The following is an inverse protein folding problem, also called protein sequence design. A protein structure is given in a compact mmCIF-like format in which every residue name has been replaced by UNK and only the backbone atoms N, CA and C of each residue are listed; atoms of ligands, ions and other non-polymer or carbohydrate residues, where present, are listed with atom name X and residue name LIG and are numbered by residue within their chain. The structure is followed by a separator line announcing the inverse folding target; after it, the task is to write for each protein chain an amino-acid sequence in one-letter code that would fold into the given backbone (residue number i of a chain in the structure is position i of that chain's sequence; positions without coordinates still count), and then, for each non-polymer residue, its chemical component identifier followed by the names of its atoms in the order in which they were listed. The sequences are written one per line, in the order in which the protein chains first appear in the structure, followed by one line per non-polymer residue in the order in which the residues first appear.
data_IF_833592440311
#
_entry.id   IF_833592440311
#
_cell.length_a   1.000
_cell.length_b   1.000
_cell.length_c   1.000
_cell.angle_alpha   90.00
_cell.angle_beta   90.00
_cell.angle_gamma   90.00
#
_symmetry.space_group_name_H-M   'P 1'
#
loop_
_entity.id
_entity.type
_entity.pdbx_description
1 polymer ?
#
# COMPACT_ATOMS: atom_id res chain seq x y z
N UNK A 1 -16.65 -46.28 51.25
CA UNK A 1 -17.61 -44.98 51.12
C UNK A 1 -16.53 -44.06 49.79
N UNK A 2 -16.76 -44.69 48.97
CA UNK A 2 -16.57 -44.65 47.09
C UNK A 2 -16.66 -43.32 46.99
N UNK A 3 -15.74 -42.50 46.17
CA UNK A 3 -16.17 -40.86 45.58
C UNK A 3 -16.49 -41.22 44.28
N UNK A 4 -17.61 -40.91 44.33
CA UNK A 4 -18.23 -41.17 42.49
C UNK A 4 -17.44 -40.10 41.66
N UNK A 5 -16.59 -40.41 40.83
CA UNK A 5 -16.29 -39.21 39.75
C UNK A 5 -17.60 -38.37 39.36
N UNK A 6 -17.04 -37.43 39.35
CA UNK A 6 -17.98 -36.53 37.94
C UNK A 6 -17.22 -36.16 36.83
N UNK A 7 -18.05 -36.54 35.66
CA UNK A 7 -17.95 -36.19 34.85
C UNK A 7 -17.45 -34.77 34.50
N UNK A 8 -16.21 -34.30 34.14
CA UNK A 8 -15.86 -33.26 34.06
C UNK A 8 -16.43 -32.60 32.16
N UNK A 9 -17.01 -31.17 32.61
CA UNK A 9 -17.54 -30.64 31.16
C UNK A 9 -16.69 -30.55 30.15
N UNK A 10 -17.10 -31.18 29.07
CA UNK A 10 -16.32 -31.15 27.57
C UNK A 10 -15.69 -29.69 27.40
N UNK A 11 -14.74 -29.76 27.32
CA UNK A 11 -13.96 -28.73 27.32
C UNK A 11 -15.21 -28.30 25.49
N UNK A 12 -16.19 -27.31 25.60
CA UNK A 12 -16.52 -26.21 24.26
C UNK A 12 -15.42 -26.40 23.32
N UNK A 13 -15.12 -27.17 22.02
CA UNK A 13 -14.14 -26.96 21.30
C UNK A 13 -14.47 -26.19 19.84
N UNK A 14 -14.63 -24.41 20.60
CA UNK A 14 -14.68 -23.60 19.79
C UNK A 14 -13.43 -24.28 18.50
N UNK A 15 -13.94 -24.33 17.30
CA UNK A 15 -13.61 -24.83 16.05
C UNK A 15 -12.63 -23.63 15.12
N UNK A 16 -11.96 -23.01 14.77
CA UNK A 16 -11.74 -22.12 13.90
C UNK A 16 -12.74 -22.07 12.68
N UNK A 17 -13.10 -23.48 12.23
CA UNK A 17 -14.22 -23.40 11.46
C UNK A 17 -15.55 -23.24 11.57
N UNK A 18 -16.11 -23.37 12.93
CA UNK A 18 -17.34 -22.49 13.64
C UNK A 18 -17.41 -21.33 13.69
N UNK A 19 -16.21 -20.50 13.98
CA UNK A 19 -15.51 -18.98 13.97
C UNK A 19 -16.08 -18.22 12.67
N UNK A 20 -15.57 -19.16 11.36
CA UNK A 20 -15.34 -19.09 10.09
C UNK A 20 -16.97 -18.96 9.82
N UNK A 21 -17.62 -20.34 9.92
CA UNK A 21 -18.95 -20.11 9.42
C UNK A 21 -20.25 -19.02 10.03
N UNK A 22 -19.84 -18.76 11.89
CA UNK A 22 -20.37 -18.03 11.81
C UNK A 22 -20.12 -16.38 11.32
N UNK A 23 -18.59 -15.73 11.00
CA UNK A 23 -18.64 -14.73 9.92
C UNK A 23 -19.32 -14.80 8.98
N UNK A 24 -19.54 -15.88 8.17
CA UNK A 24 -20.61 -15.92 6.73
C UNK A 24 -22.36 -15.66 7.50
N UNK A 25 -22.45 -16.05 8.70
CA UNK A 25 -24.30 -15.91 8.78
C UNK A 25 -24.16 -14.54 9.23
N UNK A 26 -23.52 -13.79 10.01
CA UNK A 26 -23.43 -12.23 9.88
C UNK A 26 -23.81 -11.27 8.56
N UNK A 27 -23.42 -11.94 7.18
CA UNK A 27 -23.00 -11.17 5.98
C UNK A 27 -21.72 -9.96 6.06
N UNK A 28 -20.79 -10.52 6.65
CA UNK A 28 -19.98 -10.12 6.58
C UNK A 28 -18.95 -10.30 5.39
N UNK A 29 -18.64 -9.78 4.51
CA UNK A 29 -17.88 -9.95 3.31
C UNK A 29 -16.71 -10.48 3.17
N UNK A 30 -16.31 -11.91 3.84
CA UNK A 30 -15.34 -12.84 3.57
C UNK A 30 -14.86 -12.20 2.55
N UNK A 31 -14.25 -10.80 2.19
CA UNK A 31 -12.49 -10.91 1.24
C UNK A 31 -12.45 -12.02 0.90
N UNK A 32 -12.48 -12.73 -0.21
CA UNK A 32 -12.84 -13.90 -0.31
C UNK A 32 -11.17 -14.34 -1.08
N UNK A 33 -10.35 -14.61 0.35
CA UNK A 33 -8.84 -15.50 0.12
C UNK A 33 -8.70 -16.09 -1.78
N UNK A 34 -8.23 -15.05 -2.10
CA UNK A 34 -8.04 -15.90 -3.62
C UNK A 34 -7.44 -17.18 -3.83
N UNK A 35 -7.76 -18.14 -4.83
CA UNK A 35 -7.31 -19.56 -4.55
C UNK A 35 -5.61 -19.32 -4.92
N UNK A 36 -4.81 -19.98 -4.97
CA UNK A 36 -3.55 -19.80 -5.08
C UNK A 36 -3.40 -19.76 -6.58
N UNK A 37 -4.02 -20.51 -7.38
CA UNK A 37 -4.02 -20.40 -8.91
C UNK A 37 -4.51 -19.17 -9.69
N UNK A 38 -5.84 -18.43 -8.93
CA UNK A 38 -6.15 -17.54 -8.99
C UNK A 38 -5.09 -16.28 -8.89
N UNK A 39 -4.78 -16.38 -8.05
CA UNK A 39 -3.57 -15.42 -7.65
C UNK A 39 -1.95 -15.29 -8.82
N UNK A 40 -1.65 -16.87 -9.03
CA UNK A 40 -0.63 -16.57 -10.20
C UNK A 40 -1.05 -16.26 -11.37
N UNK A 41 -2.06 -16.42 -11.98
CA UNK A 41 -3.05 -15.60 -12.58
C UNK A 41 -2.86 -14.49 -13.02
N UNK A 42 -3.28 -13.79 -12.20
CA UNK A 42 -3.47 -12.49 -11.95
C UNK A 42 -2.62 -11.82 -11.57
N UNK A 43 -1.09 -12.03 -11.25
CA UNK A 43 0.27 -11.56 -11.08
C UNK A 43 1.10 -11.91 -12.77
N UNK A 44 0.77 -13.01 -12.92
CA UNK A 44 1.05 -13.44 -14.46
C UNK A 44 0.58 -12.13 -15.56
N UNK A 45 -0.69 -11.44 -15.49
CA UNK A 45 -1.78 -10.98 -16.10
C UNK A 45 -1.33 -9.14 -15.93
N UNK A 46 -0.38 -9.39 -14.81
CA UNK A 46 0.04 -7.73 -14.92
C UNK A 46 0.68 -7.00 -15.81
N UNK A 47 0.46 -5.87 -16.35
CA UNK A 47 1.52 -5.79 -17.69
C UNK A 47 2.21 -4.86 -16.81
N UNK A 48 3.66 -4.81 -17.58
CA UNK A 48 4.88 -4.01 -16.65
C UNK A 48 4.97 -2.78 -17.86
N UNK A 49 5.12 -1.71 -16.84
CA UNK A 49 5.00 -0.48 -17.48
C UNK A 49 6.23 0.32 -17.37
N UNK A 50 6.94 0.70 -18.73
CA UNK A 50 8.17 1.45 -18.78
C UNK A 50 7.48 2.86 -18.89
N UNK A 51 8.86 3.92 -18.61
CA UNK A 51 8.44 5.13 -18.39
C UNK A 51 7.96 5.80 -19.20
N UNK A 52 7.65 5.56 -20.56
CA UNK A 52 6.86 6.18 -21.54
C UNK A 52 5.79 6.18 -21.55
N UNK A 53 5.30 4.71 -20.74
CA UNK A 53 3.47 4.62 -20.04
C UNK A 53 3.24 5.43 -19.11
N UNK A 54 4.13 5.76 -17.87
CA UNK A 54 4.39 6.66 -16.87
C UNK A 54 3.67 8.20 -17.40
N UNK A 55 4.91 8.43 -18.53
CA UNK A 55 5.08 9.85 -19.17
C UNK A 55 3.36 9.99 -19.84
N UNK A 56 2.90 9.19 -20.47
CA UNK A 56 1.68 8.99 -21.37
C UNK A 56 0.36 9.22 -20.25
N UNK A 57 0.14 8.57 -18.91
CA UNK A 57 -0.53 8.01 -17.97
C UNK A 57 -0.36 9.75 -17.38
N UNK A 58 0.77 10.93 -16.89
CA UNK A 58 0.95 11.80 -16.29
C UNK A 58 1.80 11.68 -14.67
N UNK A 59 2.38 10.22 -14.52
CA UNK A 59 2.88 9.59 -13.44
C UNK A 59 4.26 9.88 -13.31
N UNK A 60 4.89 10.73 -13.88
CA UNK A 60 6.04 10.65 -14.01
C UNK A 60 6.61 10.63 -12.66
N UNK A 61 6.31 11.89 -11.84
CA UNK A 61 7.05 11.65 -10.60
C UNK A 61 6.05 11.16 -9.78
N UNK A 62 5.22 11.04 -9.79
CA UNK A 62 3.99 9.75 -8.70
C UNK A 62 4.65 8.61 -7.87
N UNK A 63 5.10 8.88 -6.90
CA UNK A 63 5.34 6.96 -5.73
C UNK A 63 4.48 6.69 -5.72
N UNK A 64 4.75 5.24 -5.68
CA UNK A 64 4.25 4.07 -5.13
C UNK A 64 3.16 4.27 -3.94
N UNK A 65 2.09 4.43 -3.81
CA UNK A 65 0.88 4.73 -2.73
C UNK A 65 1.38 3.62 -1.43
N UNK A 66 1.81 2.77 -1.97
CA UNK A 66 2.54 1.47 -0.78
C UNK A 66 3.85 1.59 -0.15
N UNK A 67 4.87 1.81 -0.60
CA UNK A 67 6.34 1.91 0.00
C UNK A 67 6.69 3.49 -0.33
N UNK A 68 6.31 4.54 -0.83
CA UNK A 68 6.53 6.00 -0.86
C UNK A 68 7.12 5.60 -1.90
N UNK A 69 8.06 4.97 -2.38
CA UNK A 69 9.02 5.38 -3.64
C UNK A 69 8.64 5.58 -4.98
N UNK A 70 9.38 6.52 -5.57
CA UNK A 70 9.10 7.49 -6.96
C UNK A 70 9.45 6.23 -7.70
N UNK A 71 8.45 6.06 -8.89
CA UNK A 71 8.15 5.15 -9.93
C UNK A 71 9.39 5.50 -10.66
N UNK A 72 10.21 6.09 -11.17
CA UNK A 72 11.57 6.48 -11.50
C UNK A 72 12.52 5.52 -11.44
N UNK A 73 12.33 5.51 -9.42
CA UNK A 73 13.43 5.03 -8.71
C UNK A 73 13.60 3.21 -8.76
N UNK A 74 11.93 3.29 -9.14
CA UNK A 74 11.86 1.75 -8.96
C UNK A 74 12.37 1.40 -10.44
N UNK A 75 11.98 1.38 -11.65
CA UNK A 75 12.57 1.51 -13.06
C UNK A 75 13.77 1.25 -12.96
N UNK A 76 14.68 1.90 -12.35
CA UNK A 76 16.44 2.38 -12.41
C UNK A 76 16.51 1.05 -12.04
N UNK A 77 16.05 0.75 -10.90
CA UNK A 77 16.33 -0.64 -9.80
C UNK A 77 16.11 -1.52 -10.75
N UNK A 78 15.00 -1.97 -11.07
CA UNK A 78 14.54 -2.76 -12.42
C UNK A 78 15.70 -3.03 -13.27
N UNK A 79 16.12 -1.79 -14.09
CA UNK A 79 17.23 -2.11 -14.95
C UNK A 79 18.30 -2.26 -14.39
N UNK A 80 19.03 -1.91 -13.63
CA UNK A 80 20.17 -1.95 -13.14
C UNK A 80 20.23 -3.38 -12.61
N UNK A 81 19.21 -3.91 -11.45
CA UNK A 81 19.22 -5.32 -11.29
C UNK A 81 19.39 -6.55 -12.90
N UNK A 82 18.51 -5.92 -13.97
CA UNK A 82 18.85 -6.68 -15.29
C UNK A 82 19.83 -6.49 -16.06
N UNK A 83 20.86 -5.37 -15.60
CA UNK A 83 21.96 -5.71 -16.27
C UNK A 83 23.29 -5.85 -15.49
N UNK A 84 23.24 -5.92 -14.21
CA UNK A 84 23.62 -7.13 -13.64
C UNK A 84 23.34 -8.24 -13.09
N UNK A 85 22.61 -9.24 -13.62
CA UNK A 85 21.82 -10.47 -13.52
C UNK A 85 21.92 -10.60 -12.18
N UNK A 86 21.69 -10.16 -11.67
CA UNK A 86 21.79 -10.09 -9.74
C UNK A 86 20.94 -10.83 -9.53
N UNK A 87 20.96 -12.42 -8.75
CA UNK A 87 20.36 -12.94 -7.98
C UNK A 87 19.51 -13.02 -7.15
N UNK A 88 20.22 -11.98 -6.46
CA UNK A 88 19.17 -11.23 -5.26
C UNK A 88 17.58 -10.87 -5.43
N UNK A 89 17.32 -10.72 -6.65
CA UNK A 89 15.81 -10.13 -6.78
C UNK A 89 15.27 -10.64 -8.29
N UNK A 90 14.31 -11.70 -7.92
CA UNK A 90 13.25 -11.86 -8.75
C UNK A 90 13.03 -11.28 -10.05
N UNK A 91 13.33 -11.35 -11.25
CA UNK A 91 13.12 -10.52 -12.11
C UNK A 91 11.02 -10.03 -12.75
N UNK A 92 10.30 -11.15 -11.75
CA UNK A 92 9.52 -10.91 -11.66
C UNK A 92 8.31 -10.05 -11.10
N UNK A 93 9.67 -9.46 -9.79
CA UNK A 93 8.45 -8.49 -8.11
C UNK A 93 9.18 -7.18 -8.82
N UNK A 94 10.19 -6.67 -9.70
CA UNK A 94 10.49 -5.82 -9.70
C UNK A 94 9.44 -4.61 -11.20
N UNK A 95 10.02 -3.10 -11.20
CA UNK A 95 9.49 -2.43 -11.65
C UNK A 95 8.17 -1.90 -11.40
N UNK A 96 7.46 -1.24 -12.42
CA UNK A 96 5.83 -0.79 -12.01
C UNK A 96 5.21 -1.29 -12.92
N UNK A 97 3.55 -1.72 -12.22
CA UNK A 97 2.70 -2.47 -12.76
C UNK A 97 1.38 -1.58 -12.83
N UNK A 98 0.43 -1.74 -13.46
CA UNK A 98 -1.10 -0.81 -13.36
C UNK A 98 -2.31 -1.90 -13.46
N UNK A 99 -3.06 -2.05 -12.52
CA UNK A 99 -4.65 -2.81 -12.36
C UNK A 99 -5.15 -2.13 -13.66
N UNK A 100 -4.63 -2.50 -14.80
CA UNK A 100 -5.55 -2.36 -16.31
C UNK A 100 -7.38 -2.63 -15.78
N UNK A 101 -7.39 -4.36 -15.72
CA UNK A 101 -8.47 -4.61 -15.66
C UNK A 101 -9.42 -4.20 -14.71
N UNK A 102 -9.29 -3.47 -13.59
CA UNK A 102 -10.37 -3.03 -12.50
C UNK A 102 -10.37 -1.34 -12.64
N UNK A 103 -9.14 -1.05 -12.22
CA UNK A 103 -9.29 0.41 -11.50
C UNK A 103 -8.23 0.99 -12.10
N UNK A 104 -7.01 1.11 -13.18
CA UNK A 104 -6.02 1.16 -13.35
C UNK A 104 -5.28 2.26 -12.74
N UNK A 105 -5.15 1.71 -11.17
CA UNK A 105 -4.36 2.11 -10.41
C UNK A 105 -2.69 1.80 -10.59
N UNK A 106 -1.78 2.34 -10.13
CA UNK A 106 -0.41 2.12 -10.28
C UNK A 106 0.40 2.03 -9.34
N UNK A 107 1.41 0.61 -9.30
CA UNK A 107 1.98 0.18 -7.85
C UNK A 107 3.34 -0.31 -8.60
N UNK A 108 4.04 -0.02 -7.13
CA UNK A 108 5.69 -0.93 -7.82
C UNK A 108 4.83 -2.47 -7.82
N UNK A 109 5.73 -3.60 -8.47
CA UNK A 109 5.44 -4.83 -8.90
C UNK A 109 5.38 -5.75 -7.22
N UNK A 110 6.43 -5.61 -6.90
CA UNK A 110 7.03 -5.72 -5.09
C UNK A 110 5.61 -5.52 -4.63
N UNK A 111 5.31 -4.48 -4.21
CA UNK A 111 3.74 -4.47 -3.08
C UNK A 111 2.70 -4.63 -3.18
N UNK A 112 2.29 -4.57 -4.96
CA UNK A 112 1.07 -5.05 -5.05
C UNK A 112 1.21 -7.12 -5.14
N UNK A 113 2.17 -7.83 -5.76
CA UNK A 113 2.48 -8.98 -5.45
C UNK A 113 1.93 -9.68 -4.20
N UNK A 114 3.16 -8.69 -2.98
CA UNK A 114 2.50 -9.38 -1.63
C UNK A 114 1.32 -8.97 -1.40
N UNK A 115 0.60 -7.94 -1.56
CA UNK A 115 -0.67 -8.02 -1.60
C UNK A 115 -2.00 -8.83 -1.61
N UNK A 116 -1.31 -8.73 -3.16
CA UNK A 116 -2.40 -10.13 -3.75
C UNK A 116 -2.09 -11.89 -2.93
N UNK A 117 -0.66 -11.67 -3.07
CA UNK A 117 -0.72 -13.40 -2.45
C UNK A 117 -0.65 -13.29 -1.04
N UNK A 118 -1.32 -12.03 -0.52
CA UNK A 118 -1.83 -12.04 1.19
C UNK A 118 -3.02 -12.76 0.81
N UNK A 119 -3.81 -12.64 -0.14
CA UNK A 119 -4.97 -13.14 0.07
C UNK A 119 -6.29 -11.56 -0.43
N UNK A 120 -5.36 -11.15 -0.23
CA UNK A 120 -6.30 -9.56 -0.60
C UNK A 120 -6.77 -9.47 -2.11
N UNK A 121 -8.23 -9.62 -2.01
CA UNK A 121 -8.68 -9.61 -3.42
C UNK A 121 -9.54 -8.30 -4.17
N UNK A 122 -8.78 -6.94 -3.70
CA UNK A 122 -9.15 -5.57 -3.41
C UNK A 122 -8.36 -4.59 -3.79
N UNK A 123 -8.04 -3.53 -4.08
CA UNK A 123 -7.06 -2.74 -4.78
C UNK A 123 -6.75 -1.55 -3.70
N UNK A 124 -5.73 -2.01 -2.88
CA UNK A 124 -5.18 -0.99 -1.93
C UNK A 124 -5.60 0.26 -1.42
N UNK A 125 -5.64 1.30 -3.11
CA UNK A 125 -6.79 2.72 -3.12
C UNK A 125 -7.73 2.84 -2.78
N UNK A 126 -8.45 1.50 -4.04
CA UNK A 126 -10.15 2.01 -4.06
C UNK A 126 -10.79 1.24 -3.98
N UNK A 127 -10.51 0.35 -2.89
CA UNK A 127 -10.95 -0.99 -2.40
C UNK A 127 -11.98 -1.86 -3.73
N UNK A 128 -11.94 -1.61 -5.02
CA UNK A 128 -12.52 -2.15 -5.93
C UNK A 128 -11.83 -4.00 -6.30
N UNK A 129 -12.62 -4.49 -6.40
CA UNK A 129 -12.11 -5.93 -6.40
C UNK A 129 -11.53 -6.26 -7.86
N UNK A 130 -10.40 -7.27 -7.66
CA UNK A 130 -9.26 -7.31 -8.89
C UNK A 130 -9.97 -8.76 -9.43
N UNK A 131 -10.77 -9.62 -9.15
CA UNK A 131 -11.37 -10.13 -9.99
C UNK A 131 -12.80 -10.12 -10.30
N UNK A 132 -13.35 -9.54 -11.24
CA UNK A 132 -15.12 -9.56 -11.31
C UNK A 132 -15.64 -11.12 -11.07
N UNK A 133 -15.98 -11.44 -10.07
CA UNK A 133 -16.64 -12.84 -9.95
C UNK A 133 -18.59 -12.61 -10.64
N UNK A 134 -18.71 -13.45 -11.62
CA UNK A 134 -19.85 -13.52 -12.10
C UNK A 134 -20.82 -13.10 -11.96
N UNK A 135 -21.40 -13.22 -10.54
CA UNK A 135 -22.61 -13.10 -9.63
C UNK A 135 -22.35 -12.00 -8.51
N UNK A 136 -21.65 -10.99 -9.30
CA UNK A 136 -21.86 -9.68 -8.89
C UNK A 136 -22.62 -8.70 -9.32
N UNK A 137 -23.86 -8.51 -9.57
CA UNK A 137 -24.68 -7.36 -10.19
C UNK A 137 -24.29 -6.15 -10.82
N UNK A 138 -23.84 -5.76 -11.62
CA UNK A 138 -23.40 -4.55 -11.72
C UNK A 138 -23.95 -3.01 -10.91
N UNK A 139 -23.30 -2.28 -10.16
CA UNK A 139 -24.00 -1.30 -9.48
C UNK A 139 -24.75 -0.06 -10.57
N UNK A 140 -25.97 -0.15 -10.91
CA UNK A 140 -26.70 0.80 -11.97
C UNK A 140 -25.92 1.85 -11.48
N UNK A 141 -25.38 2.51 -12.89
CA UNK A 141 -25.27 4.09 -13.19
C UNK A 141 -26.67 4.84 -12.62
N UNK A 142 -26.77 5.08 -11.77
CA UNK A 142 -28.32 6.04 -11.56
C UNK A 142 -27.47 7.70 -11.97
N UNK A 143 -27.20 8.16 -13.53
CA UNK A 143 -27.38 9.26 -13.78
C UNK A 143 -28.96 9.91 -13.87
N UNK A 144 -29.41 10.73 -13.44
CA UNK A 144 -30.30 11.75 -13.28
C UNK A 144 -30.93 12.17 -11.99
N UNK A 145 -30.77 13.81 -12.47
CA UNK A 145 -31.55 14.54 -11.56
C UNK A 145 -30.42 15.84 -10.73
N UNK A 146 -30.61 17.09 -12.02
CA UNK A 146 -30.54 17.91 -11.80
C UNK A 146 -31.43 18.93 -11.10
N UNK A 147 -31.56 19.57 -10.36
CA UNK A 147 -32.20 20.66 -9.59
C UNK A 147 -31.57 21.84 -8.25
N UNK A 148 -31.60 22.94 -8.54
CA UNK A 148 -31.31 23.84 -7.79
C UNK A 148 -31.87 23.78 -6.22
N UNK A 149 -31.74 24.44 -5.05
CA UNK A 149 -32.15 25.11 -3.98
C UNK A 149 -31.08 24.63 -2.54
N UNK A 150 -30.52 25.73 -2.59
CA UNK A 150 -30.99 27.49 -1.63
C UNK A 150 -31.17 27.51 -0.80
N UNK A 151 -30.72 27.99 0.41
CA UNK A 151 -30.63 28.20 1.80
C UNK A 151 -30.58 26.67 2.72
N UNK A 152 -29.73 27.15 4.08
CA UNK A 152 -29.44 28.30 4.67
C UNK A 152 -28.23 27.83 5.71
N UNK A 153 -27.52 28.99 6.24
CA UNK A 153 -26.92 28.78 8.07
C UNK A 153 -25.63 27.88 8.52
N UNK A 154 -24.46 28.17 7.12
CA UNK A 154 -23.24 27.73 7.46
C UNK A 154 -22.46 29.42 7.95
N UNK A 155 -21.83 29.45 8.72
CA UNK A 155 -21.18 31.04 9.36
C UNK A 155 -19.72 31.04 8.08
N UNK A 156 -19.76 32.53 7.80
CA UNK A 156 -18.51 32.68 7.21
C UNK A 156 -17.55 32.16 7.06
N UNK A 157 -17.09 31.03 6.34
CA UNK A 157 -15.48 30.70 6.31
C UNK A 157 -14.85 32.19 5.35
N UNK A 158 -14.30 32.41 6.47
CA UNK A 158 -13.08 33.55 5.99
C UNK A 158 -12.31 32.91 5.46
N UNK A 159 -11.57 33.14 4.03
CA UNK A 159 -10.15 33.27 3.51
C UNK A 159 -9.21 33.58 4.17
N UNK A 160 -8.66 33.15 5.50
CA UNK A 160 -7.43 33.67 6.05
C UNK A 160 -6.52 33.52 4.44
N UNK A 161 -6.22 33.85 4.65
CA UNK A 161 -4.97 34.38 3.78
C UNK A 161 -3.63 33.78 4.42
N UNK A 162 -3.07 33.09 3.52
CA UNK A 162 -1.82 32.47 4.09
C UNK A 162 -1.00 33.38 5.18
N UNK A 163 -1.09 34.47 4.91
CA UNK A 163 -0.27 35.41 5.63
C UNK A 163 -0.72 35.82 7.34
N UNK A 164 -2.40 34.98 7.69
CA UNK A 164 -2.53 34.94 8.80
C UNK A 164 -1.94 33.78 9.31
N UNK A 165 -2.08 32.95 8.80
CA UNK A 165 -1.20 31.10 9.56
C UNK A 165 0.14 31.66 9.77
N UNK A 166 0.20 32.32 8.77
CA UNK A 166 2.46 32.73 8.97
C UNK A 166 2.51 33.35 10.20
N UNK A 167 1.53 34.31 10.50
CA UNK A 167 1.90 35.29 11.17
C UNK A 167 1.56 34.90 13.01
N UNK A 168 0.62 33.57 13.24
CA UNK A 168 0.52 32.71 13.87
C UNK A 168 1.44 32.03 14.58
N UNK A 169 2.19 31.23 13.66
CA UNK A 169 3.39 30.49 13.45
C UNK A 169 4.58 30.90 14.17
N UNK A 170 4.69 32.07 13.88
CA UNK A 170 5.93 33.72 14.34
C UNK A 170 5.83 33.54 15.55
N UNK A 171 4.66 34.07 15.91
CA UNK A 171 4.02 34.53 17.43
C UNK A 171 4.19 33.39 18.64
N UNK A 172 4.34 31.92 18.24
CA UNK A 172 3.87 30.85 19.07
C UNK A 172 5.52 29.83 19.88
N UNK A 173 6.69 30.38 19.44
CA UNK A 173 7.72 29.76 19.45
C UNK A 173 8.93 30.05 18.80
N UNK A 174 9.36 31.16 19.84
CA UNK A 174 10.47 31.29 20.39
C UNK A 174 10.65 31.83 22.08
N UNK A 175 10.96 30.36 22.25
CA UNK A 175 11.57 29.80 23.74
C UNK A 175 12.69 28.71 23.75
N UNK A 176 14.34 29.71 23.10
CA UNK A 176 15.25 28.80 23.84
C UNK A 176 15.35 27.27 23.98
N UNK A 177 16.72 26.97 23.39
CA UNK A 177 18.46 27.25 23.48
C UNK A 177 18.66 26.77 22.46
N UNK A 178 19.94 27.63 22.44
CA UNK A 178 21.19 27.92 22.00
C UNK A 178 22.02 26.42 22.90
N UNK A 179 22.47 25.96 22.40
CA UNK A 179 23.88 25.41 23.07
C UNK A 179 24.65 24.31 21.94
N UNK A 180 25.76 25.39 21.58
CA UNK A 180 27.08 25.31 21.59
C UNK A 180 28.04 24.01 21.02
N UNK A 181 28.41 24.11 20.42
CA UNK A 181 30.03 23.17 20.26
C UNK A 181 30.37 21.78 20.69
N UNK A 182 30.40 21.25 19.72
CA UNK A 182 31.54 19.98 19.71
C UNK A 182 31.62 18.93 19.40
N UNK A 183 32.69 18.72 18.49
CA UNK A 183 33.04 17.41 17.98
C UNK A 183 32.80 17.04 16.43
N UNK A 184 33.58 17.82 15.26
CA UNK A 184 33.94 16.85 13.84
C UNK A 184 34.44 15.91 14.98
N UNK A 185 34.15 14.92 14.98
CA UNK A 185 35.01 13.38 14.87
C UNK A 185 36.18 13.56 13.50
N UNK A 186 37.09 13.58 13.47
CA UNK A 186 38.41 13.47 12.55
C UNK A 186 38.43 11.83 12.69
N UNK A 187 38.39 11.44 11.20
CA UNK A 187 38.25 9.99 11.32
C UNK A 187 40.30 9.53 10.66
N UNK A 188 40.97 9.67 11.62
CA UNK A 188 42.09 8.94 10.75
C UNK A 188 41.99 8.04 10.85
N UNK A 189 41.51 7.08 9.91
CA UNK A 189 41.81 5.67 9.30
C UNK A 189 42.17 5.13 7.68
N UNK A 190 43.07 6.05 7.73
CA UNK A 190 43.71 6.07 6.43
C UNK A 190 45.17 5.36 6.21
N UNK A 191 45.19 4.45 6.43
CA UNK A 191 46.59 3.54 6.12
C UNK A 191 46.63 2.40 6.82
N UNK A 192 45.60 1.01 5.28
CA UNK A 192 46.18 -0.22 5.63
C UNK A 192 45.54 -0.53 4.27
N UNK A 193 46.46 -0.30 2.68
CA UNK A 193 46.48 -0.95 1.88
C UNK A 193 48.05 -0.99 0.66
N UNK A 194 48.42 -0.88 1.64
CA UNK A 194 50.23 -1.04 0.50
C UNK A 194 50.85 -2.05 0.77
N UNK A 195 50.29 -3.20 0.53
CA UNK A 195 51.00 -4.65 0.55
C UNK A 195 50.89 -5.49 -0.13
N UNK A 196 50.67 -5.82 -1.34
CA UNK A 196 50.26 -7.24 -2.12
C UNK A 196 50.52 -6.92 -4.04
N UNK A 197 51.90 -6.17 -4.23
CA UNK A 197 52.63 -6.11 -5.46
C UNK A 197 54.26 -6.74 -5.17
N UNK A 198 54.76 -7.89 -4.67
CA UNK A 198 56.15 -8.25 -4.80
C UNK A 198 56.04 -9.62 -5.20
#
# INVERSE_FOLDING_TARGET
MDYAGLPLPAAYGFSEDDFLQMLRQMGVPTSGKLSHEEIQQLLGSLPSLKEQDLATLGKQDAPCPICITPFPALLAEEETALAMDSPAYSSKDLGVTKLAQTCGHVFCRKDISKWISAGNDSCPLCRRALLQRPDSDPPTSNAGGAANTESQDAPPFIPETTQDLLERLFRQGNMFVDNTGGRRRDDPDSHEFSGMYS
#
